data_IF_437220929010
#
_entry.id   IF_437220929010
#
_cell.length_a   1.000
_cell.length_b   1.000
_cell.length_c   1.000
_cell.angle_alpha   90.00
_cell.angle_beta   90.00
_cell.angle_gamma   90.00
#
_symmetry.space_group_name_H-M   'P 1'
#
loop_
_entity.id
_entity.type
_entity.pdbx_description
1 polymer ?
#
# COMPACT_ATOMS: atom_id res chain seq x y z
N UNK A 1 -8.93 -14.33 0.78
CA UNK A 1 -9.90 -14.05 1.15
C UNK A 1 -10.77 -13.58 -0.03
N UNK A 2 -12.24 -14.21 -0.17
CA UNK A 2 -12.86 -14.11 -1.40
C UNK A 2 -13.08 -12.65 -1.66
N UNK A 3 -13.57 -12.11 -2.54
CA UNK A 3 -13.92 -10.43 -3.43
C UNK A 3 -15.49 -11.29 -3.48
N UNK A 4 -15.92 -11.85 -2.67
CA UNK A 4 -17.42 -11.86 -2.36
C UNK A 4 -18.33 -11.25 -2.18
N UNK A 5 -17.83 -9.97 -1.08
CA UNK A 5 -18.72 -9.06 -0.35
C UNK A 5 -18.09 -7.59 -1.33
N UNK A 6 -18.08 -7.82 -2.47
CA UNK A 6 -17.92 -5.98 -2.78
C UNK A 6 -19.03 -6.05 -4.13
N UNK A 7 -19.43 -4.93 -4.81
CA UNK A 7 -20.39 -4.65 -5.35
C UNK A 7 -19.71 -3.36 -5.77
N UNK A 8 -19.59 -3.36 -7.36
CA UNK A 8 -19.15 -2.20 -8.03
C UNK A 8 -21.06 -1.42 -8.38
N UNK A 9 -21.29 -0.46 -8.30
CA UNK A 9 -22.39 0.62 -9.03
C UNK A 9 -21.82 1.48 -9.68
N UNK A 10 -22.20 1.85 -10.62
CA UNK A 10 -21.95 2.51 -11.40
C UNK A 10 -22.81 3.73 -11.93
N UNK A 11 -23.02 4.61 -12.02
CA UNK A 11 -24.03 5.59 -11.92
C UNK A 11 -23.73 6.82 -13.34
N UNK A 12 -24.62 7.14 -13.95
CA UNK A 12 -24.64 8.15 -15.01
C UNK A 12 -23.78 9.51 -15.16
N UNK A 13 -23.87 10.31 -13.41
CA UNK A 13 -23.46 11.11 -13.03
C UNK A 13 -24.05 11.43 -11.61
N UNK A 14 -22.76 12.10 -10.77
CA UNK A 14 -23.13 12.23 -9.33
C UNK A 14 -23.68 12.60 -8.30
N UNK A 15 -25.12 13.09 -9.13
CA UNK A 15 -26.13 13.43 -8.29
C UNK A 15 -27.54 12.00 -7.92
N UNK A 16 -27.16 11.01 -9.26
CA UNK A 16 -27.59 9.83 -8.79
C UNK A 16 -26.93 8.49 -8.09
N UNK A 17 -25.31 8.69 -8.47
CA UNK A 17 -24.46 8.22 -7.53
C UNK A 17 -24.88 8.63 -6.08
N UNK A 18 -24.84 9.65 -5.66
CA UNK A 18 -25.30 10.00 -4.02
C UNK A 18 -26.64 10.00 -3.33
N UNK A 19 -27.85 9.80 -4.83
CA UNK A 19 -28.86 9.59 -4.26
C UNK A 19 -28.99 7.85 -3.99
N UNK A 20 -28.63 7.12 -4.80
CA UNK A 20 -28.54 5.39 -4.89
C UNK A 20 -27.36 5.20 -3.46
N UNK A 21 -26.64 6.15 -3.20
CA UNK A 21 -25.62 5.50 -1.93
C UNK A 21 -26.57 6.14 -0.19
N UNK A 22 -27.77 6.89 -0.55
CA UNK A 22 -28.69 7.11 0.39
C UNK A 22 -29.48 6.45 0.56
N UNK A 23 -30.47 6.16 -0.35
CA UNK A 23 -30.91 5.09 -0.85
C UNK A 23 -30.64 3.51 0.51
N UNK A 24 -29.37 3.08 -0.41
CA UNK A 24 -28.67 1.59 0.03
C UNK A 24 -28.50 1.90 1.87
N UNK A 25 -27.93 2.91 2.29
CA UNK A 25 -27.69 3.33 3.44
C UNK A 25 -28.34 3.46 4.26
N UNK A 26 -29.80 3.81 3.93
CA UNK A 26 -30.82 3.96 4.30
C UNK A 26 -31.70 2.00 4.78
N UNK A 27 -31.53 1.39 3.90
CA UNK A 27 -32.13 0.08 3.64
C UNK A 27 -31.30 -0.42 4.66
N UNK A 28 -29.64 -0.41 4.30
CA UNK A 28 -28.87 -0.95 5.58
C UNK A 28 -29.06 -0.71 7.09
N UNK A 29 -29.87 0.11 7.49
CA UNK A 29 -29.49 0.53 8.71
C UNK A 29 -31.30 0.16 9.12
N UNK A 30 -31.76 -0.23 8.14
CA UNK A 30 -33.07 -0.44 8.53
C UNK A 30 -33.52 -2.48 8.67
N UNK A 31 -32.30 -2.96 7.77
CA UNK A 31 -31.92 -3.75 8.06
C UNK A 31 -32.59 -4.45 7.33
N UNK A 32 -32.19 -5.77 6.68
CA UNK A 32 -32.71 -6.95 5.96
C UNK A 32 -34.03 -7.69 6.19
N UNK A 33 -34.97 -7.27 5.91
CA UNK A 33 -36.15 -8.23 6.36
C UNK A 33 -36.75 -9.18 6.68
N UNK A 34 -35.95 -10.53 6.73
CA UNK A 34 -36.40 -11.75 6.84
C UNK A 34 -35.83 -11.95 8.70
N UNK A 35 -36.07 -11.43 9.63
CA UNK A 35 -35.73 -11.75 11.07
C UNK A 35 -34.79 -11.78 11.28
N UNK A 36 -33.69 -11.63 10.86
CA UNK A 36 -31.84 -11.57 11.28
C UNK A 36 -31.40 -10.30 10.88
N UNK A 37 -31.18 -9.89 12.74
CA UNK A 37 -30.70 -8.44 12.42
C UNK A 37 -29.08 -8.50 12.12
N UNK A 38 -28.73 -8.56 10.93
CA UNK A 38 -27.89 -8.37 10.03
C UNK A 38 -27.74 -7.03 9.84
N UNK A 39 -26.79 -5.97 10.87
CA UNK A 39 -26.33 -4.82 10.29
C UNK A 39 -24.82 -4.56 9.36
N UNK A 40 -24.90 -4.50 8.45
CA UNK A 40 -23.90 -4.35 7.48
C UNK A 40 -23.58 -2.80 8.02
N UNK A 41 -22.56 -2.79 7.62
CA UNK A 41 -21.38 -1.09 8.20
C UNK A 41 -21.06 -1.14 6.28
N UNK A 42 -22.19 -0.69 5.49
CA UNK A 42 -21.22 -0.23 4.03
C UNK A 42 -20.15 0.71 4.10
N UNK A 43 -19.29 0.47 3.66
CA UNK A 43 -18.15 1.69 3.16
C UNK A 43 -18.41 2.43 1.72
N UNK A 44 -18.28 3.47 1.38
CA UNK A 44 -18.55 3.62 0.10
C UNK A 44 -17.17 4.55 -0.95
N UNK A 45 -16.53 4.62 -1.81
CA UNK A 45 -15.39 4.82 -2.89
C UNK A 45 -16.16 5.67 -3.55
N UNK A 46 -16.17 6.67 -3.95
CA UNK A 46 -16.93 7.79 -5.05
C UNK A 46 -15.65 8.13 -5.41
N UNK A 47 -15.75 7.71 -6.77
CA UNK A 47 -14.64 8.28 -8.16
C UNK A 47 -15.71 9.35 -8.85
N UNK A 48 -15.61 10.29 -8.97
CA UNK A 48 -16.19 11.66 -9.44
C UNK A 48 -16.20 11.58 -10.95
N UNK A 49 -14.84 11.22 -11.41
CA UNK A 49 -13.80 10.72 -12.85
C UNK A 49 -13.29 10.30 -12.81
N UNK A 50 -13.63 8.92 -13.33
CA UNK A 50 -13.25 7.85 -13.82
C UNK A 50 -12.03 8.25 -15.02
N UNK A 51 -11.51 9.22 -15.35
CA UNK A 51 -10.91 9.44 -16.28
C UNK A 51 -8.89 9.95 -15.71
N UNK A 52 -9.31 9.85 -14.27
CA UNK A 52 -7.99 9.70 -13.76
C UNK A 52 -7.41 8.55 -13.87
N UNK A 53 -8.19 7.43 -14.07
CA UNK A 53 -7.86 6.46 -14.34
C UNK A 53 -6.44 5.98 -15.83
N UNK A 54 -6.00 4.67 -15.95
CA UNK A 54 -5.61 4.45 -17.20
C UNK A 54 -6.71 3.64 -17.98
N UNK A 55 -6.93 2.70 -16.31
CA UNK A 55 -8.28 1.50 -16.78
C UNK A 55 -8.73 1.18 -16.22
N UNK A 56 -9.82 0.31 -15.73
CA UNK A 56 -10.73 -0.52 -14.89
C UNK A 56 -9.52 -1.01 -13.93
N UNK A 57 -8.96 -1.72 -14.54
CA UNK A 57 -7.63 -2.57 -13.19
C UNK A 57 -6.81 -1.42 -12.15
N UNK A 58 -6.79 -0.09 -12.53
CA UNK A 58 -6.01 0.45 -11.79
C UNK A 58 -7.15 1.29 -11.02
N UNK A 59 -8.50 1.66 -11.23
CA UNK A 59 -9.70 1.99 -10.30
C UNK A 59 -9.53 0.58 -9.26
N UNK A 60 -9.71 -0.75 -9.91
CA UNK A 60 -9.58 -1.93 -8.88
C UNK A 60 -8.86 -1.93 -8.10
N UNK A 61 -7.34 -2.15 -8.60
CA UNK A 61 -6.61 -1.63 -7.21
C UNK A 61 -6.68 -0.65 -6.25
N UNK A 62 -6.83 0.62 -6.90
CA UNK A 62 -7.18 1.49 -5.78
C UNK A 62 -8.20 1.22 -4.84
N UNK A 63 -9.26 0.46 -4.99
CA UNK A 63 -10.42 0.39 -4.33
C UNK A 63 -10.07 -1.12 -3.35
N UNK A 64 -9.29 -1.97 -3.70
CA UNK A 64 -8.38 -3.09 -2.83
C UNK A 64 -7.60 -2.31 -1.52
N UNK A 65 -7.04 -1.19 -2.74
CA UNK A 65 -5.74 -0.86 -1.19
C UNK A 65 -6.54 0.38 -0.38
N UNK A 66 -7.11 0.46 -0.41
CA UNK A 66 -8.10 1.76 0.60
C UNK A 66 -8.42 0.39 1.10
N UNK A 67 -8.91 -0.28 0.61
CA UNK A 67 -10.03 -1.50 1.44
C UNK A 67 -8.77 -1.97 2.84
N UNK A 68 -7.55 -2.50 2.33
CA UNK A 68 -6.71 -3.27 2.75
C UNK A 68 -5.95 -2.00 4.17
N UNK A 69 -5.42 -1.05 3.77
CA UNK A 69 -4.83 0.07 4.36
C UNK A 69 -5.77 1.17 4.66
N UNK A 70 -6.98 1.41 5.06
CA UNK A 70 -7.83 2.46 5.65
C UNK A 70 -8.31 2.00 7.11
N UNK A 71 -7.37 2.38 7.97
CA UNK A 71 -7.97 2.13 9.37
C UNK A 71 -9.93 3.20 9.77
N UNK A 72 -9.54 3.93 8.84
CA UNK A 72 -10.69 5.28 8.81
C UNK A 72 -12.14 4.68 8.51
N UNK A 73 -12.38 3.62 7.95
CA UNK A 73 -13.75 3.01 8.13
C UNK A 73 -14.65 3.05 9.13
N UNK A 74 -13.97 3.15 9.94
CA UNK A 74 -15.15 3.16 11.13
C UNK A 74 -15.64 5.07 11.37
N UNK A 75 -14.69 5.85 11.00
CA UNK A 75 -15.13 7.34 11.05
C UNK A 75 -15.66 7.73 10.11
N UNK A 76 -15.34 7.40 8.55
CA UNK A 76 -15.80 8.40 7.46
C UNK A 76 -15.94 7.18 6.14
N UNK A 77 -17.70 6.68 6.20
CA UNK A 77 -18.03 5.62 5.35
C UNK A 77 -17.71 6.01 3.66
N UNK A 78 -16.87 7.43 3.43
CA UNK A 78 -17.50 8.03 2.68
C UNK A 78 -15.78 8.23 2.18
N UNK A 79 -15.27 7.25 0.91
CA UNK A 79 -13.79 8.01 0.37
C UNK A 79 -14.26 8.62 -0.58
N UNK A 80 -13.23 10.14 -1.26
CA UNK A 80 -13.78 10.74 -2.36
C UNK A 80 -11.75 10.40 -3.01
N UNK A 81 -12.52 10.06 -4.19
CA UNK A 81 -11.63 9.30 -5.45
C UNK A 81 -10.78 10.94 -6.11
N UNK A 82 -9.91 11.88 -5.76
CA UNK A 82 -9.62 12.78 -6.94
C UNK A 82 -8.42 12.41 -7.27
N UNK A 83 -8.06 13.76 -8.45
CA UNK A 83 -6.74 13.30 -8.95
C UNK A 83 -5.34 12.94 -7.92
N UNK A 84 -5.48 13.41 -7.23
CA UNK A 84 -4.16 13.46 -6.34
C UNK A 84 -4.49 12.12 -5.57
N UNK A 85 -5.23 11.28 -5.26
CA UNK A 85 -5.34 10.11 -4.63
C UNK A 85 -4.86 9.37 -6.01
N UNK A 86 -5.42 9.33 -7.13
CA UNK A 86 -4.86 8.26 -8.10
C UNK A 86 -3.41 8.47 -8.46
N UNK A 87 -2.84 9.62 -8.50
CA UNK A 87 -1.70 9.51 -8.48
C UNK A 87 -1.03 8.99 -7.52
N UNK A 88 -1.49 9.64 -6.33
CA UNK A 88 -0.91 8.63 -4.89
C UNK A 88 -0.87 6.70 -5.09
N UNK A 89 -1.86 6.64 -5.93
CA UNK A 89 -1.69 5.29 -6.11
C UNK A 89 -1.28 4.42 -7.45
N UNK A 90 -0.91 5.83 -8.07
CA UNK A 90 -0.12 5.29 -9.09
C UNK A 90 1.60 5.31 -8.71
N UNK A 91 2.20 6.25 -7.93
CA UNK A 91 2.86 6.54 -7.07
C UNK A 91 3.36 5.15 -6.15
N UNK A 92 2.87 4.37 -5.47
CA UNK A 92 2.53 3.22 -4.84
C UNK A 92 2.75 2.27 -5.70
N UNK A 93 2.16 1.62 -6.43
CA UNK A 93 2.42 1.04 -7.64
C UNK A 93 3.19 0.79 -8.04
N UNK A 94 3.93 1.56 -8.60
CA UNK A 94 5.05 1.71 -9.26
C UNK A 94 6.24 1.06 -8.31
N UNK A 95 5.98 1.76 -6.80
CA UNK A 95 7.33 1.23 -6.22
C UNK A 95 7.28 0.00 -5.37
N UNK A 96 5.77 -0.48 -5.62
CA UNK A 96 5.33 -2.30 -5.32
C UNK A 96 6.63 -2.84 -6.07
N UNK A 97 6.20 -2.57 -7.58
CA UNK A 97 7.13 -3.18 -8.81
C UNK A 97 8.62 -3.17 -8.23
N UNK A 98 8.82 -1.56 -8.52
CA UNK A 98 10.58 -1.39 -8.07
C UNK A 98 10.73 -2.56 -6.85
N UNK A 99 10.09 -2.65 -5.79
CA UNK A 99 10.58 -3.97 -4.50
C UNK A 99 10.36 -5.01 -5.04
N UNK A 100 9.60 -5.39 -5.85
CA UNK A 100 9.42 -6.97 -6.54
C UNK A 100 10.92 -7.12 -7.34
N UNK A 101 10.80 -6.23 -8.32
CA UNK A 101 12.01 -6.16 -9.54
C UNK A 101 13.50 -6.71 -8.86
N UNK A 102 13.84 -5.57 -7.58
CA UNK A 102 15.00 -5.59 -7.27
C UNK A 102 15.36 -6.72 -6.28
N UNK A 103 14.06 -7.26 -5.60
CA UNK A 103 14.13 -8.67 -5.01
C UNK A 103 14.49 -9.88 -5.61
N UNK A 104 13.56 -10.17 -6.90
CA UNK A 104 13.52 -11.13 -8.27
C UNK A 104 15.27 -10.99 -8.77
N UNK A 105 15.69 -9.62 -9.10
CA UNK A 105 16.83 -9.51 -10.00
C UNK A 105 18.24 -9.15 -8.91
N UNK A 106 18.10 -9.75 -7.45
CA UNK A 106 19.13 -9.49 -6.65
C UNK A 106 19.51 -7.91 -6.71
N UNK A 107 19.07 -7.19 -6.83
CA UNK A 107 19.12 -5.57 -6.26
C UNK A 107 19.53 -4.56 -5.35
N UNK A 108 18.90 -5.36 -4.32
CA UNK A 108 18.66 -5.09 -3.22
C UNK A 108 20.26 -4.88 -2.82
N UNK A 109 20.84 -3.86 -2.02
CA UNK A 109 22.21 -3.54 -1.65
C UNK A 109 21.79 -3.40 -0.33
N UNK A 110 23.07 -3.30 0.76
CA UNK A 110 23.60 -2.82 1.85
C UNK A 110 24.64 -2.06 2.22
N UNK A 111 24.62 -1.06 2.30
CA UNK A 111 25.64 -0.23 2.79
C UNK A 111 25.99 -0.34 4.43
N UNK A 112 27.29 -0.42 4.57
CA UNK A 112 27.69 0.18 6.10
C UNK A 112 27.55 1.36 6.66
N UNK A 113 27.58 1.90 7.60
CA UNK A 113 28.06 2.74 8.08
C UNK A 113 28.65 3.04 9.32
N UNK A 114 29.58 3.03 9.59
CA UNK A 114 30.57 2.81 10.92
C UNK A 114 30.11 3.40 11.46
N UNK A 115 30.37 3.21 13.20
CA UNK A 115 30.07 4.02 14.40
C UNK A 115 31.00 3.88 15.15
N UNK A 116 31.60 4.76 15.08
CA UNK A 116 32.91 5.61 16.05
C UNK A 116 32.90 5.46 17.51
N UNK A 117 33.38 4.65 18.41
CA UNK A 117 33.18 4.74 19.78
C UNK A 117 34.43 5.45 19.86
N UNK A 118 34.10 6.67 21.05
CA UNK A 118 34.55 7.81 21.74
C UNK A 118 35.08 7.50 22.75
N UNK A 119 34.89 5.88 23.47
CA UNK A 119 35.50 5.35 24.95
C UNK A 119 36.85 4.72 24.31
N UNK A 120 36.15 4.21 23.34
CA UNK A 120 37.21 2.94 22.91
C UNK A 120 38.13 3.39 21.77
N UNK A 121 37.93 4.69 21.46
CA UNK A 121 38.91 5.60 20.39
C UNK A 121 39.22 5.08 18.90
N UNK A 122 38.01 3.78 18.46
CA UNK A 122 38.28 2.69 17.43
C UNK A 122 36.35 2.65 16.67
N UNK A 123 36.55 2.13 15.41
CA UNK A 123 35.08 1.56 15.00
C UNK A 123 34.92 0.59 15.81
N UNK A 124 33.58 0.23 16.53
CA UNK A 124 33.44 -0.95 17.15
C UNK A 124 31.65 -1.79 16.51
N UNK A 125 31.40 -1.13 15.46
CA UNK A 125 30.06 -1.63 14.88
C UNK A 125 29.72 -0.61 13.88
N UNK A 126 28.99 -0.94 12.86
CA UNK A 126 28.43 -0.55 11.95
C UNK A 126 26.74 -0.61 11.85
N UNK A 127 26.11 0.60 11.12
CA UNK A 127 24.85 0.32 10.75
C UNK A 127 24.49 -0.22 9.63
N UNK A 128 23.57 -1.02 9.48
CA UNK A 128 23.63 -1.77 7.93
C UNK A 128 22.01 -1.32 7.28
N UNK A 129 22.44 -0.47 6.50
CA UNK A 129 21.44 0.33 5.75
C UNK A 129 21.13 0.04 4.07
N UNK A 130 19.73 -0.38 4.09
CA UNK A 130 19.26 -1.30 2.81
C UNK A 130 19.35 0.48 1.91
N UNK A 131 19.67 -0.25 0.18
CA UNK A 131 19.25 0.30 -0.56
C UNK A 131 18.67 -0.47 -1.86
N UNK A 132 18.03 -0.09 -2.81
CA UNK A 132 17.24 -0.43 -4.14
C UNK A 132 18.43 0.11 -5.30
N UNK A 133 18.50 -0.50 -6.01
CA UNK A 133 19.42 -0.24 -7.24
C UNK A 133 18.30 -0.01 -8.37
N UNK A 134 18.04 0.72 -8.39
CA UNK A 134 17.07 0.62 -9.96
C UNK A 134 17.83 -0.25 -11.10
N UNK A 135 16.52 0.26 -11.93
CA UNK A 135 17.21 -0.14 -13.29
C UNK A 135 18.13 0.56 -14.33
N UNK A 136 17.69 1.38 -13.73
CA UNK A 136 18.82 3.06 -14.31
C UNK A 136 20.39 2.83 -13.89
N UNK A 137 20.31 2.03 -12.10
CA UNK A 137 21.87 1.47 -12.24
C UNK A 137 21.66 2.61 -11.09
N UNK A 138 20.61 3.84 -10.57
CA UNK A 138 20.34 4.68 -9.41
C UNK A 138 20.08 3.79 -8.16
N UNK A 139 20.63 4.60 -6.90
CA UNK A 139 20.50 4.18 -5.67
C UNK A 139 18.86 4.90 -5.28
N UNK A 140 18.19 4.35 -5.10
CA UNK A 140 16.87 4.27 -4.30
C UNK A 140 16.66 4.52 -2.75
N UNK A 141 16.55 5.31 -1.95
CA UNK A 141 16.80 5.52 -0.65
C UNK A 141 16.15 4.51 0.23
N UNK A 142 15.67 4.41 1.45
CA UNK A 142 14.68 3.45 1.98
C UNK A 142 13.23 4.31 2.31
N UNK A 143 13.99 5.47 2.21
CA UNK A 143 12.56 6.51 2.62
C UNK A 143 11.05 6.69 1.34
N UNK A 144 11.91 5.77 0.43
CA UNK A 144 10.95 6.24 -1.11
C UNK A 144 10.19 4.36 -0.62
N UNK A 145 10.73 3.37 -0.11
CA UNK A 145 9.88 2.00 -0.12
C UNK A 145 9.85 1.35 0.65
N UNK A 146 10.10 1.86 1.90
CA UNK A 146 10.16 1.11 3.21
C UNK A 146 8.64 1.08 3.63
N UNK A 147 7.69 2.28 3.54
CA UNK A 147 6.71 2.62 4.01
C UNK A 147 5.62 1.71 2.75
N UNK A 148 5.87 1.25 1.91
CA UNK A 148 5.16 0.59 0.99
C UNK A 148 5.23 -0.98 0.74
N UNK A 149 6.44 -1.32 1.26
CA UNK A 149 7.31 -3.04 1.80
C UNK A 149 6.19 -3.16 2.82
N UNK A 150 5.85 -2.13 4.35
CA UNK A 150 5.51 -2.35 5.52
C UNK A 150 3.62 -2.45 4.73
N UNK A 151 3.24 -1.75 4.41
CA UNK A 151 1.78 -1.62 4.15
C UNK A 151 1.70 -2.89 3.36
N UNK A 152 2.31 -3.88 2.14
CA UNK A 152 2.08 -4.63 1.34
C UNK A 152 2.40 -5.99 1.76
N UNK A 153 3.14 -6.18 2.95
CA UNK A 153 3.76 -7.55 3.78
C UNK A 153 4.89 -7.59 2.97
N UNK A 154 5.79 -7.27 2.40
CA UNK A 154 6.70 -7.15 1.38
C UNK A 154 8.18 -7.01 2.69
N UNK A 155 8.29 -6.28 3.52
CA UNK A 155 8.98 -5.65 4.66
C UNK A 155 9.64 -6.88 4.71
N UNK A 156 9.01 -8.42 5.40
CA UNK A 156 9.52 -9.45 6.05
C UNK A 156 10.61 -10.27 5.39
N UNK A 157 10.16 -9.87 4.01
CA UNK A 157 11.14 -10.65 3.03
C UNK A 157 11.72 -9.84 2.29
N UNK A 158 11.81 -8.36 2.33
CA UNK A 158 13.32 -7.76 2.45
C UNK A 158 14.15 -8.02 3.27
N UNK A 159 13.75 -8.04 4.70
CA UNK A 159 14.57 -8.14 5.64
C UNK A 159 15.03 -9.25 5.67
N UNK A 160 14.86 -10.76 5.61
CA UNK A 160 15.63 -11.60 5.10
C UNK A 160 16.55 -11.43 4.03
N UNK A 161 16.73 -11.27 3.31
CA UNK A 161 17.13 -10.75 2.20
C UNK A 161 18.64 -9.83 2.88
N UNK A 162 18.09 -9.02 2.95
CA UNK A 162 19.25 -7.83 4.38
C UNK A 162 19.92 -8.93 5.12
N UNK A 163 19.48 -9.14 5.73
CA UNK A 163 19.50 -10.43 7.00
C UNK A 163 21.12 -11.28 6.07
N UNK A 164 20.35 -11.97 5.28
CA UNK A 164 21.42 -12.96 4.81
C UNK A 164 22.81 -12.39 4.08
N UNK A 165 22.51 -11.11 3.55
CA UNK A 165 23.95 -10.12 3.16
C UNK A 165 24.71 -9.70 4.32
N UNK A 166 24.04 -9.52 5.41
CA UNK A 166 24.58 -8.99 6.77
C UNK A 166 25.91 -10.08 6.80
N UNK A 167 25.06 -11.08 7.29
CA UNK A 167 25.31 -12.55 7.89
C UNK A 167 27.03 -13.06 6.53
N UNK A 168 26.09 -12.83 5.53
CA UNK A 168 27.53 -13.19 4.42
C UNK A 168 28.38 -12.28 4.57
N UNK A 169 28.49 -10.74 4.36
CA UNK A 169 29.49 -9.62 4.57
C UNK A 169 30.05 -9.96 6.16
N UNK A 170 29.56 -10.24 7.36
CA UNK A 170 30.66 -10.35 8.44
C UNK A 170 30.84 -11.49 8.63
N UNK A 171 30.78 -12.73 8.04
CA UNK A 171 31.85 -14.09 7.86
C UNK A 171 32.85 -13.95 6.93
N UNK A 172 32.48 -12.58 5.77
CA UNK A 172 34.09 -12.74 4.91
C UNK A 172 34.69 -11.64 5.19
N UNK A 173 34.52 -11.12 6.64
CA UNK A 173 35.33 -9.70 7.19
C UNK A 173 35.39 -10.00 8.87
#
# INVERSE_FOLDING_TARGET
KNAEDEILLVFENTDKAKAGMQSLSARFDEGWGNGRNCHIRPYWVHIPDAHVFKGVEDMLYLIRDIRQNSKDFSENPLIYVDKDKAEEMYYKKQTEQLILDAMEKDRIEVYYQPIYSTKERCFTSAEALVRIRDEAGEIVPPGIFIDVAEQNGMILRLGEMVFEKVCRFVKEH
#
